data_IF_616169570717
#
_entry.id   IF_616169570717
#
_cell.length_a   1.000
_cell.length_b   1.000
_cell.length_c   1.000
_cell.angle_alpha   90.00
_cell.angle_beta   90.00
_cell.angle_gamma   90.00
#
_symmetry.space_group_name_H-M   'P 1'
#
loop_
_entity.id
_entity.type
_entity.pdbx_description
1 polymer ?
#
# COMPACT_ATOMS: atom_id res chain seq x y z
N UNK A 1 12.96 28.74 56.42
CA UNK A 1 12.58 29.77 56.50
C UNK A 1 14.44 30.64 55.51
N UNK A 2 13.59 31.08 54.48
CA UNK A 2 15.00 31.80 53.46
C UNK A 2 16.25 32.39 53.79
N UNK A 3 17.46 31.82 53.97
CA UNK A 3 18.23 32.52 54.54
C UNK A 3 18.70 34.04 53.77
N UNK A 4 18.30 34.22 52.93
CA UNK A 4 18.07 35.35 51.64
C UNK A 4 18.78 36.57 52.09
N UNK A 5 17.96 37.02 53.25
CA UNK A 5 18.23 38.68 53.68
C UNK A 5 19.41 38.35 55.31
N UNK A 6 20.22 39.39 55.38
CA UNK A 6 20.79 39.53 56.56
C UNK A 6 20.93 40.69 56.88
N UNK A 7 20.15 41.03 57.68
CA UNK A 7 20.35 42.32 58.58
C UNK A 7 21.39 42.74 58.48
N UNK A 8 21.65 44.24 58.54
CA UNK A 8 22.88 45.01 58.04
C UNK A 8 23.18 45.95 59.74
N UNK A 9 22.53 45.50 60.61
CA UNK A 9 22.90 45.88 62.00
C UNK A 9 24.28 46.62 61.87
N UNK A 10 25.28 47.01 61.65
CA UNK A 10 26.46 46.68 62.41
C UNK A 10 26.70 47.25 63.58
N UNK A 11 25.46 48.27 63.93
CA UNK A 11 26.07 48.56 65.08
C UNK A 11 25.06 48.62 66.80
N UNK A 12 24.17 47.46 66.38
CA UNK A 12 22.87 47.38 67.42
C UNK A 12 21.99 48.39 67.24
N UNK A 13 22.12 49.36 66.43
CA UNK A 13 21.21 50.31 66.45
C UNK A 13 19.89 50.36 66.22
N UNK A 14 19.23 49.41 65.70
CA UNK A 14 17.80 49.02 65.93
C UNK A 14 17.70 48.01 66.76
N UNK A 15 18.12 47.87 67.95
CA UNK A 15 17.79 47.54 69.18
C UNK A 15 16.45 48.21 70.35
N UNK A 16 16.14 47.75 71.01
CA UNK A 16 14.94 48.14 71.73
C UNK A 16 15.47 49.04 72.64
N UNK A 17 15.67 50.23 72.69
CA UNK A 17 15.93 51.30 73.75
C UNK A 17 16.68 52.50 72.77
N UNK A 18 17.57 51.83 71.62
CA UNK A 18 18.35 52.87 71.12
C UNK A 18 17.80 53.72 69.87
N UNK A 19 18.02 54.76 69.79
CA UNK A 19 17.31 55.75 69.00
C UNK A 19 17.99 55.34 67.58
N UNK A 20 16.87 55.25 66.83
CA UNK A 20 17.30 54.63 65.51
C UNK A 20 17.13 56.14 64.49
N UNK A 21 18.20 56.25 64.28
CA UNK A 21 18.60 57.69 62.62
C UNK A 21 18.38 57.11 61.57
N UNK A 22 18.01 57.87 60.43
CA UNK A 22 17.91 57.90 59.13
C UNK A 22 18.85 56.60 58.73
N UNK A 23 20.15 56.74 58.49
CA UNK A 23 21.31 56.06 58.24
C UNK A 23 21.23 54.76 58.60
N UNK A 24 20.39 54.19 59.57
CA UNK A 24 20.19 52.46 60.09
C UNK A 24 18.95 52.17 58.98
N UNK A 25 18.28 52.96 58.77
CA UNK A 25 17.24 52.24 57.83
C UNK A 25 17.49 52.69 56.60
N UNK A 26 18.42 53.53 55.95
CA UNK A 26 19.15 53.68 54.48
C UNK A 26 19.79 52.37 54.47
N UNK A 27 20.16 51.65 55.78
CA UNK A 27 21.33 50.65 55.58
C UNK A 27 20.60 49.27 55.35
N UNK A 28 19.65 49.23 55.76
CA UNK A 28 18.58 48.02 55.78
C UNK A 28 17.79 48.14 54.60
N UNK A 29 17.28 48.90 53.78
CA UNK A 29 16.88 49.49 52.61
C UNK A 29 17.71 49.16 51.33
N UNK A 30 18.57 49.33 51.20
CA UNK A 30 20.19 49.19 50.35
C UNK A 30 20.78 47.60 50.60
N UNK A 31 20.26 47.05 51.87
CA UNK A 31 20.60 45.33 52.12
C UNK A 31 19.24 44.74 51.27
N UNK A 32 18.18 45.20 51.26
CA UNK A 32 16.92 44.82 50.81
C UNK A 32 16.71 44.70 49.31
N UNK A 33 16.59 45.95 48.94
CA UNK A 33 17.11 46.45 47.29
C UNK A 33 18.21 45.42 46.75
N UNK A 34 19.42 45.45 47.61
CA UNK A 34 20.43 44.05 47.26
C UNK A 34 19.93 43.05 46.44
N UNK A 35 19.36 42.52 47.96
CA UNK A 35 18.90 41.00 47.58
C UNK A 35 17.86 40.91 46.66
N UNK A 36 16.87 41.46 45.82
CA UNK A 36 15.93 41.63 44.88
C UNK A 36 16.46 42.38 43.49
N UNK A 37 17.57 42.85 43.59
CA UNK A 37 18.21 43.54 42.72
C UNK A 37 18.55 42.41 41.23
N UNK A 38 17.97 42.92 39.99
CA UNK A 38 18.12 42.48 38.73
C UNK A 38 19.53 41.93 38.20
N UNK A 39 20.61 42.27 39.06
CA UNK A 39 22.28 42.12 38.52
C UNK A 39 22.54 41.29 39.92
N UNK A 40 22.22 41.67 40.86
CA UNK A 40 22.69 40.80 42.06
C UNK A 40 21.77 40.32 42.65
N UNK A 41 20.77 40.40 42.44
CA UNK A 41 19.59 40.04 43.76
C UNK A 41 19.67 38.33 44.12
N UNK A 42 18.91 37.76 44.32
CA UNK A 42 18.79 36.14 44.60
C UNK A 42 18.47 35.32 43.48
N UNK A 43 19.05 34.10 43.61
CA UNK A 43 18.58 33.64 42.73
C UNK A 43 17.80 32.24 43.16
N UNK A 44 17.28 31.48 42.66
CA UNK A 44 16.81 30.49 43.25
C UNK A 44 17.08 28.59 42.69
N UNK A 45 18.50 29.10 42.46
CA UNK A 45 19.62 27.62 42.41
C UNK A 45 20.11 26.82 43.17
N UNK A 46 19.44 26.52 44.40
CA UNK A 46 19.75 25.74 45.01
C UNK A 46 21.43 25.94 46.16
N UNK A 47 21.81 27.15 46.10
CA UNK A 47 22.87 27.47 46.94
C UNK A 47 22.17 28.41 48.64
N UNK A 48 23.13 27.60 49.26
CA UNK A 48 22.54 27.75 51.05
C UNK A 48 22.07 29.53 50.91
N UNK A 49 22.87 29.94 50.02
CA UNK A 49 22.86 31.86 50.13
C UNK A 49 21.45 32.60 49.33
N UNK A 50 20.87 31.67 48.17
CA UNK A 50 19.92 32.05 47.15
C UNK A 50 18.85 31.44 47.00
N UNK A 51 18.41 30.64 48.52
CA UNK A 51 17.34 29.93 48.83
C UNK A 51 17.11 28.60 47.94
N UNK A 52 16.17 27.76 48.31
CA UNK A 52 15.90 26.25 47.75
C UNK A 52 15.31 27.20 46.38
N UNK A 53 15.56 25.92 45.32
CA UNK A 53 14.90 25.67 43.80
C UNK A 53 13.22 25.82 44.00
N UNK A 54 12.59 26.57 42.83
CA UNK A 54 10.72 26.70 42.90
C UNK A 54 11.10 25.28 42.28
N UNK A 55 10.34 24.88 43.38
CA UNK A 55 9.90 23.25 42.85
C UNK A 55 8.73 23.09 42.73
N UNK A 56 7.39 24.27 42.59
CA UNK A 56 6.15 24.29 41.79
C UNK A 56 5.93 25.53 41.33
N UNK A 57 5.38 25.52 40.66
CA UNK A 57 4.60 26.82 39.85
C UNK A 57 3.29 26.45 39.86
N UNK A 58 2.44 28.27 40.04
CA UNK A 58 0.93 28.06 40.23
C UNK A 58 0.01 28.32 41.76
N UNK A 59 -1.08 28.81 41.33
CA UNK A 59 -1.50 29.49 42.49
C UNK A 59 -1.62 28.40 43.42
N UNK A 60 -2.09 26.76 42.72
CA UNK A 60 -2.40 25.67 43.59
C UNK A 60 -1.22 24.60 43.85
N UNK A 61 0.04 25.37 43.18
CA UNK A 61 1.22 24.36 43.22
C UNK A 61 1.06 23.17 42.19
N UNK A 62 0.19 23.37 41.20
CA UNK A 62 -0.44 22.10 40.41
C UNK A 62 1.43 21.65 39.32
N UNK A 63 2.37 23.03 38.84
CA UNK A 63 3.46 22.08 38.42
C UNK A 63 4.53 22.12 39.08
N UNK A 64 5.21 20.64 39.17
CA UNK A 64 6.69 20.02 39.39
C UNK A 64 7.28 20.15 38.62
N UNK A 65 8.76 21.17 39.22
CA UNK A 65 9.94 21.08 38.51
C UNK A 65 10.97 19.88 39.87
N UNK A 66 11.53 19.38 39.15
CA UNK A 66 12.36 18.19 39.86
C UNK A 66 13.58 18.47 38.52
N UNK A 67 14.64 17.59 39.54
CA UNK A 67 16.40 17.76 38.42
C UNK A 67 16.15 17.13 37.40
N UNK A 68 15.15 16.27 37.31
CA UNK A 68 14.84 15.60 35.92
C UNK A 68 13.37 15.75 35.08
N UNK A 69 12.58 16.82 35.98
CA UNK A 69 11.47 16.90 35.01
C UNK A 69 10.58 17.89 35.60
N UNK A 70 9.91 18.48 34.71
CA UNK A 70 8.77 18.89 34.72
C UNK A 70 7.34 18.50 34.84
N UNK A 71 6.66 18.13 35.62
CA UNK A 71 5.47 17.44 35.36
C UNK A 71 4.44 18.41 36.25
N UNK A 72 2.95 17.61 36.16
CA UNK A 72 1.79 18.23 36.98
C UNK A 72 1.93 17.22 38.04
N UNK A 73 1.32 17.64 39.36
CA UNK A 73 1.11 17.35 40.97
C UNK A 73 0.32 16.28 40.50
N UNK A 74 -0.55 16.20 39.61
CA UNK A 74 -2.02 15.37 39.74
C UNK A 74 -1.76 14.61 37.94
N UNK A 75 -2.04 13.70 37.57
CA UNK A 75 -2.46 13.17 36.52
C UNK A 75 -3.05 13.52 35.77
N UNK A 76 -3.13 14.12 34.23
CA UNK A 76 -4.11 14.70 33.62
C UNK A 76 -4.61 16.00 33.87
N UNK A 77 -3.69 16.81 34.87
CA UNK A 77 -4.84 17.99 35.70
C UNK A 77 -4.33 19.43 35.16
N UNK A 78 -3.05 19.64 33.91
CA UNK A 78 -2.38 20.59 33.72
C UNK A 78 -2.36 20.83 31.78
N UNK A 79 -2.92 21.91 31.45
CA UNK A 79 -2.66 22.24 30.10
C UNK A 79 -1.28 22.53 29.91
N UNK A 80 -0.79 22.33 28.41
CA UNK A 80 0.56 23.40 28.02
C UNK A 80 0.00 24.55 27.25
N UNK A 81 -0.70 25.54 27.95
CA UNK A 81 -1.24 26.87 27.13
C UNK A 81 -2.91 26.72 27.35
N UNK A 82 -3.13 27.54 26.56
CA UNK A 82 -5.36 27.60 26.91
C UNK A 82 -5.71 27.63 25.50
N UNK A 83 -7.03 27.56 25.18
CA UNK A 83 -7.77 27.56 24.05
C UNK A 83 -7.53 29.23 23.55
N UNK A 84 -7.17 30.04 23.79
CA UNK A 84 -7.00 31.10 23.54
C UNK A 84 -4.74 31.69 23.41
N UNK A 85 -4.36 31.37 24.44
CA UNK A 85 -3.03 31.54 24.63
C UNK A 85 -2.06 30.45 24.46
N UNK A 86 -1.94 30.32 23.33
CA UNK A 86 -0.56 28.89 22.59
C UNK A 86 0.57 29.31 23.06
N UNK A 87 1.70 28.21 22.72
CA UNK A 87 2.71 28.22 22.49
C UNK A 87 3.03 28.28 21.07
N UNK A 88 4.29 28.89 21.23
CA UNK A 88 4.45 29.44 19.56
C UNK A 88 5.09 28.26 18.54
N UNK A 89 6.00 27.89 19.43
CA UNK A 89 6.87 26.37 18.95
C UNK A 89 7.43 25.95 20.58
N UNK A 90 7.71 24.33 20.27
CA UNK A 90 7.77 23.46 21.21
C UNK A 90 9.21 22.88 20.72
N UNK A 91 10.52 22.55 21.22
CA UNK A 91 11.27 22.56 20.72
C UNK A 91 11.93 21.21 21.62
N UNK A 92 12.45 19.93 21.32
CA UNK A 92 12.18 18.76 21.92
C UNK A 92 13.67 18.48 21.40
N UNK A 93 15.04 17.68 21.98
CA UNK A 93 15.79 17.35 21.84
C UNK A 93 15.78 15.64 21.90
N UNK A 94 14.75 14.59 21.74
CA UNK A 94 14.42 13.93 22.16
C UNK A 94 13.27 13.06 21.27
N UNK A 95 12.99 12.14 22.50
CA UNK A 95 11.22 11.87 21.68
C UNK A 95 9.73 12.29 22.56
N UNK A 96 9.12 12.35 21.97
CA UNK A 96 7.79 13.41 22.26
C UNK A 96 6.98 11.73 22.83
N UNK A 97 6.79 11.75 23.85
CA UNK A 97 5.37 10.47 24.32
C UNK A 97 3.54 11.00 24.15
N UNK A 98 3.07 10.45 23.25
CA UNK A 98 1.85 11.16 23.39
C UNK A 98 0.67 10.11 22.90
N UNK A 99 -0.62 9.80 24.10
CA UNK A 99 -1.39 9.12 24.09
C UNK A 99 -2.16 9.12 22.74
N UNK A 100 -1.95 10.22 22.19
CA UNK A 100 -3.16 10.78 21.04
C UNK A 100 -2.21 12.61 20.33
N UNK A 101 -2.57 12.71 19.09
CA UNK A 101 -2.11 13.62 18.19
C UNK A 101 -3.40 13.91 17.87
N UNK A 102 -4.10 14.87 18.70
CA UNK A 102 -5.59 16.04 18.38
C UNK A 102 -4.89 17.19 17.56
N UNK A 103 -5.43 17.59 16.43
CA UNK A 103 -5.48 18.68 15.75
C UNK A 103 -6.31 19.02 15.41
N UNK A 104 -6.76 20.21 16.43
CA UNK A 104 -8.09 21.06 15.56
C UNK A 104 -7.77 22.01 15.29
N UNK A 105 -8.50 22.52 14.21
CA UNK A 105 -8.55 24.02 14.11
C UNK A 105 -9.92 24.67 14.20
N UNK A 106 -9.86 25.26 15.32
CA UNK A 106 -10.54 26.29 15.88
C UNK A 106 -11.74 27.32 14.58
N UNK A 107 -11.07 27.57 13.51
CA UNK A 107 -11.45 28.66 12.65
C UNK A 107 -11.94 27.61 11.37
N UNK A 108 -11.69 26.48 11.42
CA UNK A 108 -11.92 25.57 10.86
C UNK A 108 -10.98 25.59 8.78
N UNK A 109 -9.93 26.23 8.77
CA UNK A 109 -9.22 26.53 7.78
C UNK A 109 -7.95 25.81 7.36
N UNK A 110 -7.55 25.14 8.32
CA UNK A 110 -6.59 24.30 7.77
C UNK A 110 -6.04 23.39 8.73
N UNK A 111 -6.41 22.51 9.29
CA UNK A 111 -5.45 21.48 10.41
C UNK A 111 -5.15 20.83 9.35
N UNK A 112 -3.58 21.24 9.78
CA UNK A 112 -2.56 19.98 9.16
C UNK A 112 -1.51 19.58 9.41
N UNK A 113 -1.56 18.46 10.01
CA UNK A 113 0.00 17.48 10.72
C UNK A 113 0.48 17.35 9.33
N UNK A 114 1.58 18.74 9.82
CA UNK A 114 2.92 18.18 9.11
C UNK A 114 3.79 17.36 9.77
N UNK A 115 4.43 16.32 9.02
CA UNK A 115 5.56 15.59 9.52
C UNK A 115 6.68 15.54 8.65
N UNK A 116 7.28 16.61 8.72
CA UNK A 116 8.53 17.04 8.18
C UNK A 116 9.42 16.32 8.70
N UNK A 117 9.37 14.73 8.48
CA UNK A 117 10.91 13.72 8.92
C UNK A 117 12.13 14.27 7.86
N UNK A 118 13.24 15.10 8.74
CA UNK A 118 14.36 15.01 8.40
C UNK A 118 14.31 13.61 9.18
N UNK A 119 14.59 12.65 9.10
CA UNK A 119 14.80 11.03 10.02
C UNK A 119 16.56 11.46 9.69
N UNK A 120 17.24 10.96 10.54
CA UNK A 120 18.88 11.21 11.59
C UNK A 120 20.07 11.42 9.96
N UNK A 121 19.62 10.76 8.84
CA UNK A 121 20.10 10.81 7.69
C UNK A 121 19.48 11.48 6.19
N UNK A 122 19.17 12.14 6.82
CA UNK A 122 18.66 12.91 5.41
C UNK A 122 17.82 12.23 4.44
N UNK A 123 17.02 11.05 4.87
CA UNK A 123 15.69 10.25 3.73
C UNK A 123 15.01 11.18 4.48
N UNK A 124 13.67 11.32 3.28
CA UNK A 124 12.21 11.42 3.23
C UNK A 124 11.16 10.93 3.26
N UNK A 125 11.63 9.87 4.51
CA UNK A 125 10.08 8.74 5.00
C UNK A 125 8.95 8.91 5.63
N UNK A 126 8.18 8.34 5.20
CA UNK A 126 6.82 8.57 6.21
C UNK A 126 6.69 6.79 6.78
N UNK A 127 6.68 6.38 8.20
CA UNK A 127 6.82 5.55 8.87
C UNK A 127 5.21 5.71 9.62
N UNK A 128 4.55 4.74 9.93
CA UNK A 128 3.27 4.77 10.70
C UNK A 128 3.56 3.01 11.37
N UNK A 129 3.48 2.80 12.32
CA UNK A 129 3.50 0.88 12.93
C UNK A 129 4.76 0.49 13.30
N UNK A 130 3.90 -0.58 14.44
CA UNK A 130 5.25 -1.07 14.94
C UNK A 130 5.95 -1.51 13.75
N UNK A 131 7.45 -1.51 13.73
CA UNK A 131 8.46 -2.10 13.13
C UNK A 131 8.43 -1.34 11.80
N UNK A 132 7.97 -0.62 11.35
CA UNK A 132 8.14 0.19 9.83
C UNK A 132 8.73 0.80 9.93
N UNK A 133 9.52 0.61 8.68
CA UNK A 133 11.23 1.01 8.11
C UNK A 133 11.90 0.96 9.08
N UNK A 134 11.82 0.01 9.52
CA UNK A 134 12.74 -0.45 11.21
C UNK A 134 14.34 -0.82 10.78
N UNK A 135 14.81 -1.34 9.60
CA UNK A 135 15.90 -1.70 8.76
C UNK A 135 16.75 -0.72 8.27
N UNK A 136 16.02 0.52 7.90
CA UNK A 136 17.01 1.94 7.93
C UNK A 136 17.88 2.04 8.88
N UNK A 137 19.08 2.05 7.93
CA UNK A 137 20.21 2.34 8.87
C UNK A 137 20.60 3.83 8.39
N UNK A 138 21.64 4.56 9.25
CA UNK A 138 22.11 5.71 8.49
C UNK A 138 23.09 5.85 7.43
N UNK A 139 23.83 4.94 7.13
CA UNK A 139 25.03 4.53 6.26
C UNK A 139 24.78 5.40 4.86
N UNK A 140 23.31 4.71 4.27
CA UNK A 140 22.87 4.63 3.05
C UNK A 140 21.80 4.71 2.88
N UNK A 141 20.37 5.28 3.69
CA UNK A 141 19.02 4.71 3.54
C UNK A 141 18.37 5.15 2.58
N UNK A 142 17.62 4.39 2.19
CA UNK A 142 16.90 4.57 1.27
C UNK A 142 15.24 5.68 1.31
N UNK A 143 15.81 6.36 0.39
CA UNK A 143 14.71 7.67 0.54
C UNK A 143 12.93 7.67 -0.13
N UNK A 144 12.42 8.57 0.53
CA UNK A 144 11.14 8.83 -0.39
C UNK A 144 10.07 7.55 -0.08
N UNK A 145 10.06 6.79 1.23
CA UNK A 145 9.44 6.01 1.03
C UNK A 145 7.92 6.01 1.92
N UNK A 146 6.81 5.44 1.77
CA UNK A 146 5.67 5.21 2.69
C UNK A 146 5.30 4.12 3.00
N UNK A 147 5.40 4.17 4.65
CA UNK A 147 5.15 2.63 5.48
C UNK A 147 4.37 3.07 6.46
N UNK A 148 2.75 2.63 6.28
CA UNK A 148 1.72 2.39 6.92
C UNK A 148 1.18 1.42 7.39
N UNK A 149 1.74 0.51 8.74
CA UNK A 149 1.22 -0.42 8.87
C UNK A 149 2.38 -1.35 10.15
N UNK A 150 1.54 -2.41 10.63
CA UNK A 150 2.80 -3.01 11.61
C UNK A 150 3.32 -3.88 10.41
N UNK A 151 4.70 -3.71 10.87
CA UNK A 151 5.92 -4.21 9.66
C UNK A 151 5.75 -3.73 8.18
N UNK A 152 5.47 -2.88 7.81
CA UNK A 152 5.20 -2.59 6.55
C UNK A 152 6.94 -1.70 6.37
N UNK A 153 7.35 -2.85 5.32
CA UNK A 153 8.59 -2.18 4.72
C UNK A 153 10.04 -2.35 5.84
N UNK A 154 9.42 -3.37 6.73
CA UNK A 154 10.60 -3.96 7.96
C UNK A 154 11.64 -4.44 7.52
N UNK A 155 12.03 -5.02 6.42
CA UNK A 155 13.58 -4.76 6.13
C UNK A 155 13.89 -3.88 4.94
N UNK A 156 13.52 -3.30 5.09
CA UNK A 156 14.08 -2.05 3.84
C UNK A 156 15.10 -1.54 4.28
N UNK A 157 16.45 -1.56 3.37
CA UNK A 157 18.08 -0.70 4.12
C UNK A 157 18.25 0.29 2.93
N UNK A 158 18.35 -0.01 1.38
CA UNK A 158 18.34 1.09 1.03
C UNK A 158 17.26 1.32 -0.66
N UNK A 159 16.45 0.58 -0.24
CA UNK A 159 14.67 0.99 -1.41
C UNK A 159 14.77 2.76 -1.52
N UNK A 160 14.19 2.78 -2.83
CA UNK A 160 13.41 4.12 -2.79
C UNK A 160 12.18 4.23 -3.64
N UNK A 161 11.24 5.14 -2.80
CA UNK A 161 10.28 5.28 -3.84
C UNK A 161 8.90 4.52 -3.65
N UNK A 162 8.98 3.50 -2.28
CA UNK A 162 8.38 2.40 -2.03
C UNK A 162 7.25 2.96 -1.55
N UNK A 163 5.83 2.64 -1.63
CA UNK A 163 4.95 2.76 -0.98
C UNK A 163 4.49 2.02 -0.22
N UNK A 164 4.27 1.39 0.98
CA UNK A 164 3.47 0.04 1.81
C UNK A 164 3.21 0.50 2.93
N UNK A 165 0.95 0.05 2.57
CA UNK A 165 -0.27 0.83 3.55
C UNK A 165 -0.62 -1.06 4.08
N UNK A 166 -0.19 -1.08 4.99
CA UNK A 166 -1.22 -2.67 5.09
C UNK A 166 -0.10 -3.31 6.06
N UNK A 167 -0.72 -4.39 7.52
CA UNK A 167 0.51 -5.18 8.05
C UNK A 167 1.16 -6.30 7.11
N UNK A 168 2.76 -5.76 6.98
CA UNK A 168 3.71 -6.74 6.70
C UNK A 168 3.61 -6.75 4.69
N UNK A 169 2.71 -5.27 4.70
CA UNK A 169 3.31 -4.72 3.37
C UNK A 169 4.58 -4.51 2.74
N UNK A 170 5.13 -5.05 1.48
CA UNK A 170 6.39 -5.00 0.96
C UNK A 170 7.30 -5.57 2.24
N UNK A 171 6.98 -6.21 3.28
CA UNK A 171 8.03 -6.77 4.62
C UNK A 171 9.22 -7.17 4.12
N UNK A 172 9.21 -8.04 2.79
CA UNK A 172 10.49 -9.00 2.84
C UNK A 172 11.43 -7.85 2.14
N UNK A 173 11.03 -6.49 1.73
CA UNK A 173 12.04 -5.31 0.71
C UNK A 173 13.11 -5.34 1.26
N UNK A 174 14.12 -5.07 0.80
CA UNK A 174 15.24 -5.00 1.26
C UNK A 174 16.45 -3.25 0.73
N UNK A 175 16.34 -3.74 -1.08
CA UNK A 175 16.71 -2.93 -1.94
C UNK A 175 15.84 -2.70 -2.53
N UNK A 176 15.26 -3.42 -3.69
CA UNK A 176 13.95 -2.74 -4.14
C UNK A 176 12.95 -1.64 -3.76
N UNK A 177 13.30 -1.08 -5.28
CA UNK A 177 12.33 0.37 -5.50
C UNK A 177 11.14 0.54 -6.29
N UNK A 178 10.25 1.67 -5.90
CA UNK A 178 9.22 1.74 -7.04
C UNK A 178 8.06 0.76 -6.96
N UNK A 179 8.03 0.54 -5.89
CA UNK A 179 7.11 -0.84 -5.45
C UNK A 179 5.67 0.14 -4.64
N UNK A 180 4.69 -0.40 -5.38
CA UNK A 180 3.16 0.06 -4.53
C UNK A 180 2.60 -1.40 -4.12
N UNK A 181 2.91 -1.30 -2.41
CA UNK A 181 2.27 -2.33 -1.82
C UNK A 181 1.01 -1.97 -1.10
N UNK A 182 0.03 -2.07 -1.11
CA UNK A 182 -1.41 -1.58 -0.40
C UNK A 182 -2.19 -3.00 -0.14
N UNK A 183 -2.34 -3.69 1.36
CA UNK A 183 -3.31 -4.52 1.52
C UNK A 183 -1.93 -5.51 2.13
N UNK A 184 -2.71 -6.02 3.28
CA UNK A 184 -1.97 -6.90 4.32
C UNK A 184 -1.30 -8.13 3.30
N UNK A 185 -0.18 -8.53 3.93
CA UNK A 185 0.81 -8.95 3.37
C UNK A 185 1.03 -8.80 1.31
N UNK A 186 0.39 -7.53 0.99
CA UNK A 186 0.51 -7.34 -0.50
C UNK A 186 2.22 -7.17 -0.68
N UNK A 187 2.83 -7.85 -1.58
CA UNK A 187 4.39 -7.85 -1.90
C UNK A 187 5.04 -8.37 -0.55
N UNK A 188 5.00 -9.48 -0.24
CA UNK A 188 5.17 -9.69 1.31
C UNK A 188 6.54 -10.43 0.81
N UNK A 189 6.75 -10.85 0.28
CA UNK A 189 8.22 -11.86 -0.10
C UNK A 189 9.43 -11.30 -1.20
N UNK A 190 8.45 -10.16 -2.02
CA UNK A 190 9.51 -9.28 -2.73
C UNK A 190 10.60 -9.20 -2.06
N UNK A 191 12.28 -9.28 -2.19
CA UNK A 191 13.07 -8.74 -1.43
C UNK A 191 14.01 -7.88 -2.20
N UNK A 192 14.25 -7.73 -3.32
CA UNK A 192 15.13 -6.72 -4.32
C UNK A 192 14.77 -6.35 -5.55
N UNK A 193 13.74 -6.71 -5.54
CA UNK A 193 13.16 -5.93 -7.21
C UNK A 193 12.54 -4.68 -7.34
N UNK A 194 11.97 -4.40 -7.93
CA UNK A 194 10.86 -2.91 -8.17
C UNK A 194 10.16 -3.14 -9.14
N UNK A 195 9.65 -2.22 -9.33
CA UNK A 195 8.62 -1.31 -10.49
C UNK A 195 6.91 -2.07 -10.13
N UNK A 196 6.65 -2.83 -9.03
CA UNK A 196 5.67 -3.50 -9.47
C UNK A 196 4.59 -2.89 -8.41
N UNK A 197 3.23 -3.02 -8.37
CA UNK A 197 2.14 -2.72 -7.93
C UNK A 197 0.88 -3.53 -7.55
N UNK A 198 0.77 -3.92 -6.26
CA UNK A 198 0.29 -4.75 -6.15
C UNK A 198 -0.68 -3.94 -4.57
N UNK A 199 -2.33 -3.98 -4.72
CA UNK A 199 -3.00 -3.33 -4.25
C UNK A 199 -4.24 -4.32 -4.47
N UNK A 200 -4.24 -4.73 -2.56
CA UNK A 200 -5.32 -5.67 -2.51
C UNK A 200 -4.56 -6.58 -1.26
N UNK A 201 -5.69 -7.28 -0.51
CA UNK A 201 -4.87 -8.60 0.37
C UNK A 201 -4.68 -9.32 -0.36
N UNK A 202 -3.27 -9.80 -0.01
CA UNK A 202 -2.36 -10.76 -0.55
C UNK A 202 -2.08 -10.88 -2.15
N UNK A 203 -1.97 -9.65 -2.28
CA UNK A 203 -1.93 -9.52 -3.68
C UNK A 203 -0.08 -9.44 -3.89
N UNK A 204 -0.14 -10.43 -4.78
CA UNK A 204 1.37 -10.70 -5.41
C UNK A 204 2.37 -10.76 -4.22
N UNK A 205 1.94 -12.00 -3.27
CA UNK A 205 2.61 -12.20 -2.05
C UNK A 205 3.83 -12.92 -2.23
N UNK A 206 3.78 -14.05 -2.97
CA UNK A 206 5.08 -15.06 -3.58
C UNK A 206 5.94 -14.31 -4.50
N UNK A 207 5.50 -13.11 -4.50
CA UNK A 207 6.63 -12.36 -6.07
C UNK A 207 8.34 -12.01 -5.67
N UNK A 208 8.66 -12.71 -5.80
CA UNK A 208 10.19 -12.59 -5.95
C UNK A 208 10.93 -13.04 -7.11
N UNK A 209 11.39 -12.12 -8.26
CA UNK A 209 11.79 -12.49 -9.75
C UNK A 209 13.05 -12.29 -9.91
N UNK A 210 14.14 -11.59 -8.84
CA UNK A 210 15.36 -11.63 -9.29
C UNK A 210 15.48 -10.64 -10.15
N UNK A 211 14.59 -10.08 -10.44
CA UNK A 211 14.94 -9.08 -11.30
C UNK A 211 13.75 -8.10 -11.35
N UNK A 212 13.74 -6.54 -12.29
CA UNK A 212 12.36 -5.68 -12.24
C UNK A 212 11.28 -6.45 -12.71
N UNK A 213 10.54 -6.64 -12.25
CA UNK A 213 9.18 -7.55 -12.97
C UNK A 213 7.86 -6.84 -13.25
N UNK A 214 7.96 -5.54 -13.51
CA UNK A 214 6.80 -4.77 -13.71
C UNK A 214 6.09 -5.55 -13.99
N UNK A 215 5.46 -6.14 -12.70
CA UNK A 215 3.79 -6.65 -12.03
C UNK A 215 3.01 -5.78 -12.02
N UNK A 216 1.60 -5.81 -12.44
CA UNK A 216 0.41 -4.61 -12.03
C UNK A 216 -0.83 -5.64 -11.67
N UNK A 217 -0.74 -5.63 -10.28
CA UNK A 217 -2.08 -6.66 -9.81
C UNK A 217 -3.19 -5.88 -8.95
N UNK A 218 -4.30 -6.10 -8.47
CA UNK A 218 -5.22 -5.66 -7.76
C UNK A 218 -6.45 -6.33 -7.86
N UNK A 219 -6.51 -6.31 -6.43
CA UNK A 219 -7.62 -7.25 -6.31
C UNK A 219 -7.14 -8.23 -5.00
N UNK A 220 -8.15 -8.75 -4.22
CA UNK A 220 -7.86 -9.57 -3.30
C UNK A 220 -7.16 -11.03 -4.20
N UNK A 221 -6.02 -11.71 -3.37
CA UNK A 221 -5.16 -12.75 -3.92
C UNK A 221 -5.27 -12.69 -5.11
N UNK A 222 -5.33 -11.03 -5.82
CA UNK A 222 -4.59 -11.18 -7.63
C UNK A 222 -3.17 -11.69 -7.70
N UNK A 223 -3.03 -12.49 -8.82
CA UNK A 223 -1.90 -13.06 -8.80
C UNK A 223 -0.57 -13.99 -7.48
N UNK A 224 -1.59 -14.10 -6.80
CA UNK A 224 -0.88 -13.94 -5.50
C UNK A 224 0.25 -15.43 -5.28
N UNK A 225 0.13 -16.06 -6.56
CA UNK A 225 1.38 -17.60 -6.25
C UNK A 225 2.50 -17.10 -7.52
N UNK A 226 2.43 -15.56 -7.88
CA UNK A 226 3.25 -15.42 -9.13
C UNK A 226 4.57 -15.46 -8.25
N UNK A 227 5.75 -16.32 -8.61
CA UNK A 227 7.22 -16.01 -8.18
C UNK A 227 8.09 -15.29 -9.19
N UNK A 228 8.34 -15.95 -9.92
CA UNK A 228 9.35 -15.25 -11.18
C UNK A 228 8.71 -14.62 -12.41
N UNK A 229 7.21 -14.54 -12.47
CA UNK A 229 6.82 -14.24 -13.84
C UNK A 229 6.89 -12.40 -13.78
N UNK A 230 6.75 -12.13 -14.68
CA UNK A 230 6.84 -10.88 -14.64
C UNK A 230 6.07 -9.89 -16.26
N UNK A 231 5.79 -8.82 -16.30
CA UNK A 231 5.09 -7.79 -17.08
C UNK A 231 3.34 -8.58 -16.98
N UNK A 232 3.06 -8.80 -15.85
CA UNK A 232 1.53 -9.39 -15.82
C UNK A 232 0.65 -8.48 -15.54
N UNK A 233 -0.37 -8.08 -15.89
CA UNK A 233 -1.60 -6.98 -15.64
C UNK A 233 -2.52 -8.35 -14.88
N UNK A 234 -2.45 -7.83 -13.81
CA UNK A 234 -3.89 -9.12 -13.33
C UNK A 234 -5.07 -8.41 -12.22
N UNK A 235 -5.97 -7.98 -12.64
CA UNK A 235 -7.00 -6.85 -12.49
C UNK A 235 -8.58 -7.96 -11.92
N UNK A 236 -8.64 -7.82 -10.39
CA UNK A 236 -10.02 -8.38 -9.97
C UNK A 236 -9.57 -9.65 -8.76
N UNK A 237 -10.47 -9.81 -8.11
CA UNK A 237 -10.37 -10.96 -7.17
C UNK A 237 -10.13 -12.14 -7.98
N UNK A 238 -8.96 -13.02 -6.92
CA UNK A 238 -8.37 -14.20 -7.89
C UNK A 238 -8.05 -14.28 -8.64
N UNK A 239 -7.98 -13.80 -9.76
CA UNK A 239 -7.18 -12.92 -11.01
C UNK A 239 -5.78 -13.84 -10.99
N UNK A 240 -5.51 -15.24 -12.08
CA UNK A 240 -4.51 -15.03 -11.87
C UNK A 240 -3.39 -15.71 -11.10
N UNK A 241 -4.30 -16.15 -9.81
CA UNK A 241 -3.96 -16.37 -8.43
C UNK A 241 -3.05 -17.63 -8.15
N UNK A 242 -2.63 -18.68 -9.34
CA UNK A 242 -2.36 -19.62 -9.23
C UNK A 242 -1.12 -19.34 -10.38
N UNK A 243 -0.53 -18.31 -11.07
CA UNK A 243 0.02 -17.89 -12.02
C UNK A 243 1.60 -18.09 -11.29
N UNK A 244 2.96 -18.54 -12.11
CA UNK A 244 3.57 -19.02 -10.75
C UNK A 244 5.21 -18.35 -11.55
N UNK A 245 5.50 -18.55 -12.65
CA UNK A 245 6.38 -18.29 -13.91
C UNK A 245 6.35 -17.70 -15.08
N UNK A 246 4.52 -17.29 -15.19
CA UNK A 246 4.40 -17.15 -16.12
C UNK A 246 4.52 -15.42 -16.59
N UNK A 247 4.83 -15.38 -17.99
CA UNK A 247 4.68 -14.08 -18.39
C UNK A 247 4.24 -12.85 -19.37
N UNK A 248 3.72 -11.63 -19.61
CA UNK A 248 3.55 -10.85 -20.09
C UNK A 248 1.38 -11.59 -20.42
N UNK A 249 0.92 -11.36 -19.40
CA UNK A 249 -0.35 -12.26 -18.94
C UNK A 249 -1.09 -10.58 -19.03
N UNK A 250 -1.99 -10.60 -19.34
CA UNK A 250 -3.39 -9.68 -18.78
C UNK A 250 -4.93 -10.24 -18.97
N UNK A 251 -4.78 -10.46 -17.54
CA UNK A 251 -5.91 -10.80 -16.89
C UNK A 251 -6.89 -10.23 -15.83
N UNK A 252 -7.76 -9.65 -16.70
CA UNK A 252 -8.75 -8.57 -16.03
C UNK A 252 -10.13 -9.10 -15.56
N UNK A 253 -10.61 -9.22 -14.40
CA UNK A 253 -12.15 -9.43 -14.18
C UNK A 253 -11.88 -10.74 -12.69
N UNK A 254 -13.23 -11.07 -12.29
CA UNK A 254 -12.97 -12.32 -11.46
C UNK A 254 -12.77 -13.36 -11.86
N UNK A 255 -11.94 -14.12 -11.65
CA UNK A 255 -11.40 -15.58 -11.90
C UNK A 255 -10.65 -15.43 -13.23
N UNK A 256 -10.20 -14.12 -13.68
CA UNK A 256 -9.49 -14.65 -14.93
C UNK A 256 -8.11 -15.12 -14.91
N UNK A 257 -8.18 -16.46 -15.97
CA UNK A 257 -6.72 -17.15 -15.98
C UNK A 257 -6.43 -17.59 -14.42
N UNK A 258 -7.59 -18.12 -13.61
CA UNK A 258 -7.59 -18.65 -11.87
C UNK A 258 -6.51 -19.76 -11.78
N UNK A 259 -6.20 -20.89 -12.83
CA UNK A 259 -6.57 -21.76 -12.72
C UNK A 259 -4.61 -22.43 -13.60
N UNK A 260 -4.36 -21.33 -14.29
CA UNK A 260 -3.02 -21.28 -15.05
C UNK A 260 -1.92 -21.16 -13.95
N UNK A 261 -0.97 -22.26 -14.56
CA UNK A 261 0.48 -22.04 -13.36
C UNK A 261 1.25 -21.62 -14.60
N UNK A 262 1.43 -21.68 -15.79
CA UNK A 262 2.58 -21.31 -16.73
C UNK A 262 2.63 -21.27 -17.85
N UNK A 263 1.05 -20.97 -18.01
CA UNK A 263 1.02 -19.91 -19.36
C UNK A 263 1.51 -18.63 -19.53
N UNK A 264 1.93 -18.23 -20.66
CA UNK A 264 2.43 -16.77 -20.93
C UNK A 264 1.82 -16.25 -22.01
N UNK A 265 2.01 -14.93 -22.39
CA UNK A 265 1.15 -14.05 -23.19
C UNK A 265 -0.67 -14.53 -23.36
N UNK A 266 -1.07 -14.62 -22.49
CA UNK A 266 -2.81 -14.32 -22.44
C UNK A 266 -2.98 -13.08 -22.52
N UNK A 267 -4.32 -12.93 -23.03
CA UNK A 267 -5.04 -11.96 -22.91
C UNK A 267 -6.66 -12.46 -22.55
N UNK A 268 -6.54 -12.02 -21.32
CA UNK A 268 -8.48 -12.57 -20.74
C UNK A 268 -8.86 -11.09 -19.86
N UNK A 269 -9.95 -10.69 -20.83
CA UNK A 269 -10.68 -9.44 -20.05
C UNK A 269 -12.37 -10.13 -19.93
N UNK A 270 -12.78 -10.26 -18.67
CA UNK A 270 -14.34 -10.59 -18.50
C UNK A 270 -14.49 -11.66 -17.27
N UNK A 271 -15.37 -11.76 -16.91
CA UNK A 271 -15.80 -12.82 -15.12
C UNK A 271 -15.32 -14.29 -16.30
N UNK A 272 -14.73 -15.06 -15.41
CA UNK A 272 -14.29 -16.63 -15.16
C UNK A 272 -13.37 -16.47 -17.14
N UNK A 273 -12.51 -15.83 -17.68
CA UNK A 273 -12.24 -15.89 -18.56
C UNK A 273 -10.73 -16.79 -18.64
N UNK A 274 -10.90 -17.78 -19.64
CA UNK A 274 -9.76 -18.72 -19.59
C UNK A 274 -9.57 -19.23 -18.24
N UNK A 275 -10.42 -19.19 -17.96
CA UNK A 275 -10.24 -19.55 -16.10
C UNK A 275 -9.86 -21.16 -16.14
N UNK A 276 -9.70 -22.05 -17.05
CA UNK A 276 -9.60 -23.54 -16.70
C UNK A 276 -8.17 -23.52 -17.54
N UNK A 277 -7.38 -22.74 -17.76
CA UNK A 277 -6.14 -22.49 -18.83
C UNK A 277 -5.13 -23.27 -17.79
N UNK A 278 -4.28 -23.84 -18.44
CA UNK A 278 -3.48 -24.66 -17.35
C UNK A 278 -2.27 -25.44 -18.05
N UNK A 279 -1.39 -24.71 -17.76
CA UNK A 279 0.34 -25.39 -19.10
C UNK A 279 0.82 -25.99 -17.88
N UNK A 280 1.19 -27.14 -17.77
CA UNK A 280 2.15 -28.24 -16.88
C UNK A 280 4.10 -27.57 -17.31
N UNK A 281 4.24 -26.73 -18.41
CA UNK A 281 5.10 -26.27 -18.71
C UNK A 281 5.61 -24.67 -19.06
N UNK A 282 6.47 -24.37 -19.40
CA UNK A 282 6.23 -23.00 -19.59
C UNK A 282 6.08 -22.83 -21.14
N UNK A 283 4.92 -21.77 -21.38
CA UNK A 283 3.77 -22.37 -22.63
C UNK A 283 4.51 -20.89 -23.48
N UNK A 284 4.03 -20.15 -24.34
CA UNK A 284 3.54 -19.21 -25.19
C UNK A 284 2.43 -19.53 -25.59
N UNK A 285 1.44 -19.43 -25.22
CA UNK A 285 -0.25 -19.47 -25.07
C UNK A 285 -0.57 -18.64 -26.45
N UNK A 286 -0.84 -17.15 -26.34
CA UNK A 286 -0.98 -16.44 -27.17
C UNK A 286 -2.69 -16.32 -27.62
N UNK A 287 -3.35 -16.56 -26.28
CA UNK A 287 -4.96 -16.93 -26.43
C UNK A 287 -5.21 -15.51 -25.97
N UNK A 288 -6.20 -15.05 -26.52
CA UNK A 288 -7.08 -13.84 -26.35
C UNK A 288 -8.35 -14.33 -26.26
N UNK A 289 -9.01 -13.91 -25.31
CA UNK A 289 -9.91 -13.72 -24.41
C UNK A 289 -10.97 -12.85 -24.08
N UNK A 290 -12.00 -12.32 -24.31
CA UNK A 290 -12.82 -11.20 -24.38
C UNK A 290 -13.97 -11.45 -24.14
N UNK A 291 -14.81 -11.25 -22.75
CA UNK A 291 -16.59 -11.56 -22.61
C UNK A 291 -16.61 -12.74 -21.41
N UNK A 292 -17.48 -12.31 -20.60
CA UNK A 292 -18.28 -13.55 -19.71
C UNK A 292 -17.84 -14.83 -20.18
N UNK A 293 -16.76 -15.84 -19.46
CA UNK A 293 -16.89 -17.29 -19.63
C UNK A 293 -16.32 -17.63 -21.40
N UNK A 294 -15.63 -16.41 -21.72
CA UNK A 294 -15.12 -16.57 -23.09
C UNK A 294 -13.93 -17.43 -23.01
N UNK A 295 -13.84 -18.54 -23.53
CA UNK A 295 -12.63 -19.86 -23.72
C UNK A 295 -12.38 -20.30 -22.24
N UNK A 296 -13.72 -20.39 -21.25
CA UNK A 296 -14.06 -20.33 -19.71
C UNK A 296 -13.32 -22.28 -19.99
N UNK A 297 -13.85 -23.27 -20.69
CA UNK A 297 -12.90 -24.47 -20.68
C UNK A 297 -12.02 -24.81 -21.45
N UNK A 298 -10.79 -23.80 -21.72
CA UNK A 298 -9.70 -24.31 -22.40
C UNK A 298 -8.63 -24.49 -21.55
N UNK A 299 -8.24 -25.66 -21.49
CA UNK A 299 -6.69 -26.51 -20.79
C UNK A 299 -5.39 -25.96 -21.74
N UNK A 300 -5.29 -26.76 -22.45
CA UNK A 300 -4.04 -26.18 -23.20
C UNK A 300 -4.09 -25.82 -24.62
N UNK A 301 -5.54 -25.91 -25.64
CA UNK A 301 -5.56 -24.95 -26.43
C UNK A 301 -4.81 -23.83 -26.67
N UNK A 302 -3.84 -23.61 -27.55
CA UNK A 302 -3.29 -21.89 -27.92
C UNK A 302 -3.77 -21.39 -28.92
N UNK A 303 -3.43 -20.09 -29.42
CA UNK A 303 -3.65 -18.80 -30.10
C UNK A 303 -5.17 -19.20 -30.69
N UNK A 304 -5.89 -18.98 -29.90
CA UNK A 304 -7.55 -18.78 -30.26
C UNK A 304 -7.46 -17.17 -29.36
N UNK A 305 -8.47 -17.01 -30.52
CA UNK A 305 -9.26 -15.35 -30.87
C UNK A 305 -10.80 -15.68 -30.34
N UNK A 306 -11.15 -15.29 -29.22
CA UNK A 306 -12.15 -15.42 -28.09
C UNK A 306 -13.04 -14.09 -27.83
N UNK A 307 -13.90 -13.38 -28.87
CA UNK A 307 -14.65 -12.47 -28.28
C UNK A 307 -15.92 -11.98 -27.87
N UNK A 308 -16.35 -12.28 -27.37
CA UNK A 308 -17.79 -12.55 -27.16
C UNK A 308 -18.47 -13.42 -25.75
N UNK A 309 -18.88 -13.24 -24.62
CA UNK A 309 -19.99 -14.02 -24.02
C UNK A 309 -20.05 -15.48 -24.45
N UNK A 310 -19.52 -16.35 -23.62
CA UNK A 310 -19.64 -17.66 -24.28
C UNK A 310 -18.76 -17.95 -25.28
N UNK A 311 -17.86 -17.12 -26.27
CA UNK A 311 -17.32 -17.47 -27.00
C UNK A 311 -16.28 -18.54 -26.92
N UNK A 312 -16.09 -19.67 -27.35
CA UNK A 312 -15.34 -20.75 -27.40
C UNK A 312 -15.58 -21.79 -26.08
N UNK A 313 -16.38 -21.61 -25.21
CA UNK A 313 -16.26 -21.83 -23.75
C UNK A 313 -16.22 -23.37 -23.36
N UNK A 314 -16.69 -24.19 -24.85
CA UNK A 314 -16.23 -25.45 -24.26
C UNK A 314 -14.54 -26.10 -25.01
N UNK A 315 -14.50 -25.07 -25.86
CA UNK A 315 -12.88 -25.63 -26.17
C UNK A 315 -12.07 -26.24 -25.03
N UNK A 316 -11.17 -27.53 -24.98
CA UNK A 316 -10.30 -28.00 -24.24
C UNK A 316 -8.90 -27.84 -24.75
N UNK A 317 -8.65 -28.15 -25.48
CA UNK A 317 -7.19 -28.93 -26.52
C UNK A 317 -7.50 -27.90 -28.05
N UNK A 318 -8.69 -27.46 -28.69
CA UNK A 318 -8.67 -26.63 -29.58
C UNK A 318 -7.34 -25.75 -30.08
N UNK A 319 -7.33 -25.35 -31.06
CA UNK A 319 -5.90 -24.64 -31.53
C UNK A 319 -6.67 -23.82 -32.00
N UNK A 320 -5.71 -22.64 -32.87
CA UNK A 320 -6.15 -21.59 -33.81
C UNK A 320 -7.24 -21.41 -34.27
N UNK A 321 -8.16 -21.20 -33.07
CA UNK A 321 -9.75 -20.31 -33.58
C UNK A 321 -10.35 -19.27 -33.37
N UNK A 322 -10.80 -18.67 -34.32
CA UNK A 322 -11.29 -17.10 -34.08
C UNK A 322 -12.90 -17.56 -34.04
N UNK A 323 -13.41 -17.17 -32.81
CA UNK A 323 -14.57 -16.98 -32.81
C UNK A 323 -15.00 -15.45 -32.27
N UNK A 324 -15.96 -14.53 -33.22
CA UNK A 324 -16.31 -13.40 -32.73
C UNK A 324 -17.54 -13.18 -32.61
N UNK A 325 -18.20 -13.20 -31.17
CA UNK A 325 -19.78 -13.23 -31.50
C UNK A 325 -20.20 -13.65 -30.42
N UNK A 326 -21.42 -13.66 -29.94
CA UNK A 326 -21.89 -14.48 -28.52
C UNK A 326 -22.17 -16.22 -28.74
N UNK A 327 -21.49 -16.95 -28.07
CA UNK A 327 -21.88 -18.67 -28.52
C UNK A 327 -21.55 -18.92 -29.60
N UNK A 328 -20.17 -18.24 -30.31
CA UNK A 328 -19.01 -18.65 -31.17
C UNK A 328 -18.58 -19.63 -30.68
N UNK A 329 -18.68 -20.57 -31.75
CA UNK A 329 -17.79 -22.37 -31.21
C UNK A 329 -18.33 -22.59 -30.15
N UNK A 330 -19.76 -22.48 -29.66
CA UNK A 330 -19.64 -22.47 -27.68
C UNK A 330 -19.92 -24.24 -27.69
N UNK A 331 -19.60 -25.13 -28.51
CA UNK A 331 -19.47 -26.40 -28.01
C UNK A 331 -18.19 -27.38 -28.93
N UNK A 332 -17.56 -26.03 -29.47
CA UNK A 332 -16.04 -26.88 -30.03
C UNK A 332 -15.17 -27.23 -28.73
N UNK A 333 -14.67 -28.77 -28.86
CA UNK A 333 -14.11 -29.00 -27.85
C UNK A 333 -12.16 -29.41 -28.63
N UNK A 334 -12.30 -30.13 -29.49
CA UNK A 334 -11.29 -30.18 -29.97
C UNK A 334 -10.84 -29.64 -31.62
N UNK A 335 -11.94 -29.04 -31.96
CA UNK A 335 -11.52 -28.63 -33.07
C UNK A 335 -10.88 -27.75 -33.59
N UNK A 336 -9.96 -27.89 -34.51
CA UNK A 336 -8.57 -26.41 -34.92
C UNK A 336 -8.90 -26.01 -35.62
N UNK A 337 -8.23 -24.67 -35.96
CA UNK A 337 -8.40 -24.00 -37.28
C UNK A 337 -9.32 -23.16 -37.54
N UNK A 338 -11.06 -22.88 -36.65
CA UNK A 338 -11.67 -22.84 -37.13
C UNK A 338 -12.03 -21.29 -37.32
N UNK A 339 -12.67 -20.52 -38.02
CA UNK A 339 -13.36 -18.94 -37.97
C UNK A 339 -14.86 -19.14 -37.92
N UNK A 340 -15.74 -18.41 -37.02
CA UNK A 340 -17.09 -17.95 -36.30
C UNK A 340 -17.33 -16.46 -36.13
N UNK A 341 -17.51 -15.91 -37.25
CA UNK A 341 -18.07 -14.43 -37.19
C UNK A 341 -19.48 -14.64 -36.97
N UNK A 342 -19.99 -14.33 -35.89
CA UNK A 342 -21.44 -14.15 -35.30
C UNK A 342 -21.75 -14.30 -34.02
N UNK A 343 -23.33 -14.36 -34.36
CA UNK A 343 -23.94 -14.93 -33.24
C UNK A 343 -24.15 -16.30 -33.70
N UNK A 344 -23.66 -17.04 -32.38
CA UNK A 344 -24.05 -18.58 -32.72
C UNK A 344 -23.34 -19.44 -33.99
N UNK A 345 -22.63 -18.79 -34.48
CA UNK A 345 -21.95 -19.34 -35.72
C UNK A 345 -20.85 -20.47 -35.08
N UNK A 346 -21.30 -21.66 -36.17
CA UNK A 346 -20.45 -22.82 -35.85
C UNK A 346 -21.11 -23.33 -33.82
N UNK A 347 -21.63 -22.90 -33.52
CA UNK A 347 -22.61 -23.07 -31.96
C UNK A 347 -22.07 -24.67 -31.89
N UNK A 348 -22.92 -25.65 -32.60
CA UNK A 348 -22.50 -26.81 -32.30
C UNK A 348 -21.45 -27.63 -32.85
N UNK A 349 -20.57 -27.20 -33.38
CA UNK A 349 -19.30 -27.44 -33.68
C UNK A 349 -18.39 -28.39 -32.12
N UNK A 350 -17.83 -29.44 -32.76
CA UNK A 350 -17.10 -30.18 -31.63
C UNK A 350 -15.67 -30.93 -32.07
N UNK A 351 -15.71 -31.40 -32.90
CA UNK A 351 -14.54 -31.63 -33.32
C UNK A 351 -14.21 -31.28 -35.15
N UNK A 352 -15.01 -30.60 -35.41
CA UNK A 352 -14.75 -29.98 -37.33
C UNK A 352 -13.50 -29.18 -37.04
N UNK A 353 -12.99 -29.10 -38.13
CA UNK A 353 -11.69 -28.41 -38.24
C UNK A 353 -11.93 -27.34 -39.59
N UNK A 354 -10.60 -26.63 -39.63
CA UNK A 354 -10.66 -26.21 -40.96
C UNK A 354 -11.88 -25.22 -41.46
N UNK A 355 -12.88 -24.97 -40.43
CA UNK A 355 -14.09 -24.44 -41.23
C UNK A 355 -14.39 -23.12 -41.03
N UNK A 356 -15.08 -22.36 -41.98
CA UNK A 356 -15.42 -20.66 -42.23
C UNK A 356 -16.48 -20.65 -42.18
N UNK A 357 -17.39 -19.89 -40.62
CA UNK A 357 -18.35 -19.54 -40.69
C UNK A 357 -18.56 -17.79 -40.34
N UNK A 358 -19.24 -17.46 -41.33
CA UNK A 358 -19.26 -15.92 -41.49
C UNK A 358 -21.15 -15.29 -41.86
N UNK A 359 -21.53 -15.44 -40.18
CA UNK A 359 -22.98 -14.52 -40.61
C UNK A 359 -23.78 -14.95 -38.97
N UNK A 360 -24.83 -14.80 -38.68
CA UNK A 360 -25.46 -15.50 -37.85
C UNK A 360 -26.28 -16.86 -37.69
N UNK A 361 -25.70 -17.89 -37.30
CA UNK A 361 -26.08 -18.73 -37.06
C UNK A 361 -25.83 -19.84 -38.51
N UNK A 362 -24.11 -19.54 -39.25
CA UNK A 362 -23.86 -20.09 -40.07
C UNK A 362 -23.23 -21.35 -39.54
N UNK A 363 -23.49 -22.25 -40.15
CA UNK A 363 -22.82 -23.69 -39.96
C UNK A 363 -23.25 -24.18 -38.64
N UNK A 364 -24.40 -23.71 -38.02
CA UNK A 364 -24.67 -23.91 -36.67
C UNK A 364 -24.82 -25.02 -35.81
N UNK A 365 -25.24 -26.27 -37.11
CA UNK A 365 -25.68 -27.75 -36.19
C UNK A 365 -24.44 -28.28 -37.04
N UNK A 366 -23.53 -28.11 -37.11
CA UNK A 366 -22.01 -28.64 -37.72
C UNK A 366 -21.15 -29.35 -36.42
N UNK A 367 -21.34 -30.57 -36.48
CA UNK A 367 -20.92 -31.04 -35.49
C UNK A 367 -19.37 -31.84 -35.96
N UNK A 368 -19.01 -32.28 -36.63
CA UNK A 368 -17.58 -33.11 -37.30
C UNK A 368 -16.77 -32.93 -38.54
N UNK A 369 -18.62 -32.34 -39.38
CA UNK A 369 -17.81 -31.51 -39.97
C UNK A 369 -16.21 -30.84 -40.74
N UNK A 370 -15.70 -30.98 -41.62
CA UNK A 370 -14.36 -30.26 -41.71
C UNK A 370 -14.26 -29.68 -43.16
N UNK A 371 -13.35 -28.46 -43.65
CA UNK A 371 -13.00 -27.78 -44.83
C UNK A 371 -14.28 -27.20 -45.25
N UNK A 372 -15.25 -26.84 -44.52
CA UNK A 372 -16.62 -25.89 -45.08
C UNK A 372 -16.46 -24.53 -44.87
N UNK A 373 -16.85 -24.12 -45.75
CA UNK A 373 -17.48 -22.30 -45.68
C UNK A 373 -18.64 -22.09 -46.36
N UNK A 374 -18.98 -21.30 -45.27
CA UNK A 374 -20.39 -20.83 -44.57
C UNK A 374 -20.70 -18.95 -45.09
N UNK A 375 -21.19 -18.34 -46.00
CA UNK A 375 -20.97 -17.23 -45.44
C UNK A 375 -21.92 -16.87 -45.92
N UNK A 376 -23.07 -15.64 -45.14
CA UNK A 376 -24.12 -15.41 -45.00
C UNK A 376 -25.11 -16.14 -43.73
N UNK A 377 -25.83 -15.37 -43.39
CA UNK A 377 -26.82 -15.71 -42.68
C UNK A 377 -27.71 -17.36 -42.43
N UNK A 378 -27.21 -18.04 -41.54
CA UNK A 378 -27.94 -19.27 -41.92
C UNK A 378 -27.08 -20.58 -42.87
N UNK A 379 -26.07 -20.12 -43.90
CA UNK A 379 -25.55 -20.14 -44.68
C UNK A 379 -25.00 -21.60 -44.03
N UNK A 380 -25.20 -23.00 -44.56
CA UNK A 380 -25.17 -24.40 -44.60
C UNK A 380 -25.38 -24.75 -43.02
N UNK A 381 -27.22 -24.41 -42.24
CA UNK A 381 -27.22 -24.31 -40.95
C UNK A 381 -27.24 -25.62 -40.54
N UNK A 382 -27.96 -26.53 -41.69
CA UNK A 382 -27.85 -28.04 -41.41
C UNK A 382 -26.94 -28.46 -41.78
N UNK A 383 -25.89 -28.20 -42.29
CA UNK A 383 -24.45 -29.24 -42.09
C UNK A 383 -24.20 -29.95 -40.56
N UNK A 384 -24.06 -31.10 -40.79
CA UNK A 384 -23.39 -31.77 -39.64
C UNK A 384 -22.46 -32.41 -39.83
N UNK A 385 -21.86 -33.17 -40.40
CA UNK A 385 -20.53 -34.24 -40.60
C UNK A 385 -20.10 -34.15 -41.91
N UNK A 386 -20.87 -33.03 -43.23
CA UNK A 386 -19.86 -33.38 -44.22
C UNK A 386 -19.40 -32.37 -44.84
N UNK A 387 -18.15 -32.85 -45.20
CA UNK A 387 -17.06 -31.79 -45.45
C UNK A 387 -17.01 -31.25 -46.62
N UNK A 388 -16.11 -29.89 -46.99
CA UNK A 388 -15.72 -29.56 -48.02
C UNK A 388 -17.04 -28.70 -48.54
N UNK A 389 -17.71 -28.37 -48.33
CA UNK A 389 -18.84 -27.37 -48.69
C UNK A 389 -18.97 -25.95 -48.96
N UNK A 390 -19.25 -25.41 -49.56
CA UNK A 390 -19.24 -24.23 -49.92
C UNK A 390 -20.73 -23.26 -50.15
N UNK A 391 -21.09 -21.90 -49.19
CA UNK A 391 -22.23 -22.02 -49.24
C UNK A 391 -22.26 -20.38 -49.33
N UNK A 392 -22.80 -19.64 -49.62
CA UNK A 392 -23.03 -18.00 -49.19
C UNK A 392 -24.08 -17.46 -49.74
#
# INVERSE_FOLDING_TARGET
MGTGYTRNDTGNNIADGNVINAADFDGEYDAIEAAFNSSSGHTHDGTSAEGAPIEVLGPSQDVVITASAIRPKTDNAVDLGTSSLKFKDLYLDGTMNLDSISVTDPDGTDATVRLNGNFPDGSRNVAFGLTALDSLDGSSPGGDNIALGNAALTALTTGDYNIAIGSSAGVALTVGGKNIAIGHEALSTEDGDGNNVAIGYRTLKTQNAGADAHNIAVGFDAGLSITTGIRNVIMGGIAGDALTDADFNVGIGYQSLTTDTKGSRSTAVGYRTLANQNFSSSTDSHNTAIGSDAGLSVTTGIKNTLIGSLAGDAITTGANNTALGYDSLGATTTGASNTALGYGAMNTNTTGENNTASGRNSLYFNTTGSENVAVGQQALLNNTTADNNTAV
#
